data_IF_332938398006
#
_entry.id   IF_332938398006
#
_cell.length_a   1.000
_cell.length_b   1.000
_cell.length_c   1.000
_cell.angle_alpha   90.00
_cell.angle_beta   90.00
_cell.angle_gamma   90.00
#
_symmetry.space_group_name_H-M   'P 1'
#
loop_
_entity.id
_entity.type
_entity.pdbx_description
1 polymer ?
#
# COMPACT_ATOMS: atom_id res chain seq x y z
N UNK A 1 17.87 -0.68 -1.76
CA UNK A 1 18.82 0.81 -0.39
C UNK A 1 18.07 1.61 -1.36
N UNK A 2 17.79 2.97 -0.17
CA UNK A 2 17.40 3.93 -0.77
C UNK A 2 19.35 4.43 -0.67
N UNK A 3 19.43 5.64 -1.90
CA UNK A 3 20.82 6.26 -1.82
C UNK A 3 20.97 8.09 -2.08
N UNK A 4 19.62 8.66 -2.91
CA UNK A 4 19.33 9.49 -2.62
C UNK A 4 17.96 9.54 -3.01
N UNK A 5 17.64 11.14 -2.77
CA UNK A 5 16.18 11.19 -2.94
C UNK A 5 16.10 13.20 -3.78
N UNK A 6 14.97 13.45 -3.67
CA UNK A 6 14.71 14.84 -3.88
C UNK A 6 12.86 14.90 -4.14
N UNK A 7 13.01 16.18 -2.90
CA UNK A 7 11.85 16.37 -2.86
C UNK A 7 11.42 18.06 -3.47
N UNK A 8 10.02 18.61 -4.28
CA UNK A 8 9.98 19.44 -5.20
C UNK A 8 8.45 19.94 -4.88
N UNK A 9 8.16 20.61 -5.02
CA UNK A 9 7.05 21.87 -4.76
C UNK A 9 5.73 21.02 -4.03
N UNK A 10 6.36 20.53 -3.13
CA UNK A 10 5.74 19.77 -1.38
C UNK A 10 5.83 20.44 -0.64
N UNK A 11 4.44 21.27 -0.47
CA UNK A 11 3.69 21.83 1.10
C UNK A 11 5.39 23.54 0.87
N UNK A 12 5.56 23.48 1.95
CA UNK A 12 7.14 24.55 2.00
C UNK A 12 7.91 24.57 1.37
N UNK A 13 8.25 23.08 0.88
CA UNK A 13 9.64 22.91 0.18
C UNK A 13 9.52 23.37 -1.42
N UNK A 14 10.26 24.13 -2.13
CA UNK A 14 10.52 24.45 -3.66
C UNK A 14 11.22 23.25 -4.10
N UNK A 15 11.95 23.38 -3.52
CA UNK A 15 13.33 22.35 -4.14
C UNK A 15 14.44 21.75 -2.77
N UNK A 16 14.66 20.74 -2.31
CA UNK A 16 15.04 20.38 -1.49
C UNK A 16 16.53 20.05 -2.32
N UNK A 17 17.32 19.89 -3.69
CA UNK A 17 18.11 20.05 -4.19
C UNK A 17 18.15 18.20 -3.91
N UNK A 18 19.35 17.55 -4.13
CA UNK A 18 19.39 16.03 -4.36
C UNK A 18 20.13 15.71 -2.78
N UNK A 19 19.95 14.83 -2.46
CA UNK A 19 19.70 14.62 -0.64
C UNK A 19 20.35 13.23 -0.99
N UNK A 20 21.65 13.26 -0.73
CA UNK A 20 22.58 11.33 -0.81
C UNK A 20 22.09 10.99 0.72
N UNK A 21 21.84 9.95 1.07
CA UNK A 21 21.34 9.25 2.19
C UNK A 21 22.25 8.16 2.06
N UNK A 22 22.63 7.61 3.79
CA UNK A 22 23.85 6.51 4.28
C UNK A 22 22.81 5.45 4.82
N UNK A 23 23.15 4.82 5.64
CA UNK A 23 23.13 3.77 6.57
C UNK A 23 21.90 4.52 8.17
N UNK A 24 22.14 6.02 7.79
CA UNK A 24 21.81 6.76 8.70
C UNK A 24 21.64 8.35 8.34
N UNK A 25 20.71 9.26 8.15
CA UNK A 25 20.82 10.14 7.70
C UNK A 25 20.11 11.77 8.79
N UNK A 26 20.74 12.25 9.18
CA UNK A 26 20.45 13.42 9.89
C UNK A 26 19.84 14.47 9.73
N UNK A 27 19.28 15.53 9.39
CA UNK A 27 18.38 16.56 9.15
C UNK A 27 18.48 17.30 10.26
N UNK A 28 19.74 18.45 10.41
CA UNK A 28 19.81 19.60 11.07
C UNK A 28 19.27 21.16 10.46
N UNK A 29 18.68 21.71 11.31
CA UNK A 29 18.30 23.30 10.88
C UNK A 29 17.05 23.80 11.98
N UNK A 30 17.03 24.94 11.96
CA UNK A 30 16.07 25.63 12.84
C UNK A 30 14.73 24.86 12.49
N UNK A 31 13.80 25.32 13.39
CA UNK A 31 12.88 25.07 13.20
C UNK A 31 11.76 25.55 11.85
N UNK A 32 10.81 25.39 11.61
CA UNK A 32 10.19 25.59 9.99
C UNK A 32 10.90 25.76 8.96
N UNK A 33 12.21 24.70 9.21
CA UNK A 33 12.87 25.23 7.74
C UNK A 33 12.89 23.97 6.78
N UNK A 34 11.59 22.97 7.19
CA UNK A 34 11.19 22.13 6.09
C UNK A 34 11.95 20.58 6.42
N UNK A 35 12.41 20.02 7.28
CA UNK A 35 12.98 18.81 7.75
C UNK A 35 11.79 18.00 7.97
N UNK A 36 10.79 18.12 8.61
CA UNK A 36 9.76 17.60 9.17
C UNK A 36 8.78 16.76 7.55
N UNK A 37 9.02 18.37 6.94
CA UNK A 37 8.11 18.03 5.46
C UNK A 37 9.21 17.53 4.60
N UNK A 38 10.24 17.55 4.69
CA UNK A 38 11.17 16.58 3.20
C UNK A 38 10.96 15.03 3.65
N UNK A 39 10.63 14.84 5.32
CA UNK A 39 10.67 13.14 5.17
C UNK A 39 9.59 12.72 4.74
N UNK A 40 8.35 13.56 5.64
CA UNK A 40 6.69 13.25 5.66
C UNK A 40 6.70 13.02 3.52
N UNK A 41 7.54 13.82 3.33
CA UNK A 41 7.50 13.79 1.29
C UNK A 41 7.83 12.34 0.90
N UNK A 42 9.05 11.73 1.73
CA UNK A 42 9.28 10.19 1.53
C UNK A 42 7.98 9.46 1.27
N UNK A 43 7.05 9.40 2.44
CA UNK A 43 5.42 8.38 2.45
C UNK A 43 5.00 8.56 1.01
N UNK A 44 5.27 9.45 0.41
CA UNK A 44 4.65 9.67 -0.47
C UNK A 44 4.85 8.73 -1.82
N UNK A 45 6.24 7.97 -1.85
CA UNK A 45 7.09 6.63 -2.44
C UNK A 45 5.84 5.50 -1.48
N UNK A 46 5.08 5.71 -0.81
CA UNK A 46 4.84 4.62 -0.48
C UNK A 46 3.30 4.00 -1.29
N UNK A 47 3.05 2.64 -1.26
CA UNK A 47 1.82 2.13 -2.41
C UNK A 47 0.37 2.95 -2.25
N UNK A 48 0.24 3.45 -0.48
CA UNK A 48 -1.05 3.42 -0.20
C UNK A 48 -1.48 4.96 0.17
N UNK A 49 -0.67 5.91 -0.71
CA UNK A 49 -0.46 6.86 0.02
C UNK A 49 -1.00 7.70 -1.47
N UNK A 50 -1.70 9.18 -1.25
CA UNK A 50 -2.21 9.80 -2.33
C UNK A 50 -1.35 10.99 -2.41
N UNK A 51 -1.29 11.61 -3.27
CA UNK A 51 -1.27 13.54 -2.96
C UNK A 51 -2.32 13.90 -3.05
N UNK A 52 -2.34 14.71 -1.65
CA UNK A 52 -3.32 15.85 -1.77
C UNK A 52 -3.10 17.27 -2.33
N UNK A 53 -4.22 18.64 -2.94
CA UNK A 53 -3.98 19.70 -3.02
C UNK A 53 -3.50 20.23 -1.94
N UNK A 54 -3.34 19.66 -0.91
CA UNK A 54 -2.62 20.58 0.42
C UNK A 54 -1.34 20.26 0.55
N UNK A 55 -0.68 19.38 -0.08
CA UNK A 55 0.56 19.09 0.32
C UNK A 55 1.05 19.68 -1.20
N UNK A 56 0.76 20.64 -2.08
CA UNK A 56 1.09 21.02 -3.23
C UNK A 56 2.04 22.27 -2.85
N UNK A 57 2.62 22.87 -3.02
CA UNK A 57 3.50 24.21 -2.77
C UNK A 57 2.56 25.27 -3.38
N UNK A 58 2.08 26.31 -2.57
CA UNK A 58 1.02 27.26 -2.83
C UNK A 58 1.92 28.17 -3.45
N UNK A 59 3.46 28.42 -3.55
CA UNK A 59 4.27 29.38 -3.91
C UNK A 59 4.68 29.22 -5.73
N UNK A 60 4.61 27.78 -5.43
CA UNK A 60 4.35 27.38 -7.23
C UNK A 60 3.51 26.81 -8.04
N UNK A 61 2.74 28.18 -8.18
CA UNK A 61 1.42 28.17 -8.73
C UNK A 61 1.54 27.38 -10.64
N UNK A 62 2.47 28.34 -10.67
CA UNK A 62 2.66 28.38 -12.44
C UNK A 62 3.28 27.10 -12.77
N UNK A 63 4.57 26.66 -11.86
CA UNK A 63 5.60 25.31 -12.60
C UNK A 63 4.52 24.31 -12.09
N UNK A 64 3.37 23.96 -11.03
CA UNK A 64 2.50 23.02 -11.21
C UNK A 64 1.86 22.71 -12.27
N UNK A 65 1.41 23.56 -13.15
CA UNK A 65 1.25 23.60 -14.35
C UNK A 65 1.39 22.94 -15.08
N UNK A 66 2.72 22.02 -15.00
CA UNK A 66 3.30 21.30 -15.62
C UNK A 66 3.08 20.42 -14.94
N UNK A 67 3.65 18.93 -15.55
CA UNK A 67 3.75 17.86 -14.48
C UNK A 67 5.45 17.96 -13.80
N UNK A 68 4.97 17.78 -12.78
CA UNK A 68 6.76 17.50 -11.76
C UNK A 68 6.64 16.51 -10.53
N UNK A 69 7.68 16.19 -10.79
CA UNK A 69 8.14 14.89 -10.08
C UNK A 69 7.90 15.66 -8.44
N UNK A 70 7.37 14.84 -7.77
CA UNK A 70 6.87 15.71 -6.50
C UNK A 70 8.02 15.28 -5.35
N UNK A 71 8.60 13.93 -5.53
CA UNK A 71 9.28 13.07 -4.52
C UNK A 71 9.99 11.93 -6.00
N UNK A 72 10.96 11.74 -5.59
CA UNK A 72 11.91 10.69 -6.22
C UNK A 72 13.05 10.12 -5.55
N UNK A 73 12.89 9.09 -5.79
CA UNK A 73 14.08 8.12 -4.49
C UNK A 73 15.04 7.49 -5.91
N UNK A 74 16.22 7.44 -5.37
CA UNK A 74 17.10 6.12 -6.53
C UNK A 74 17.68 5.31 -5.10
N UNK A 75 17.70 4.10 -5.55
CA UNK A 75 17.58 3.00 -4.60
C UNK A 75 18.61 1.83 -5.71
N UNK A 76 19.26 0.97 -5.03
CA UNK A 76 20.52 0.25 -5.51
C UNK A 76 19.60 -0.99 -5.04
N UNK A 77 19.48 -1.74 -6.14
CA UNK A 77 19.03 -3.47 -5.74
C UNK A 77 19.91 -4.11 -4.94
N UNK A 78 20.03 -5.01 -3.84
CA UNK A 78 20.82 -5.82 -3.65
C UNK A 78 20.95 -7.42 -4.25
N UNK A 79 21.79 -8.58 -3.66
CA UNK A 79 22.18 -9.24 -4.79
C UNK A 79 21.04 -10.20 -5.01
N UNK A 80 20.04 -10.84 -3.52
CA UNK A 80 19.19 -11.42 -4.01
C UNK A 80 17.76 -10.55 -4.96
N UNK A 81 17.77 -9.21 -4.84
CA UNK A 81 16.43 -8.40 -5.53
C UNK A 81 17.02 -8.89 -6.51
N UNK A 82 18.47 -8.67 -6.84
CA UNK A 82 18.79 -8.82 -9.05
C UNK A 82 18.29 -10.34 -8.88
N UNK A 83 19.18 -11.00 -8.06
CA UNK A 83 18.74 -12.60 -8.95
C UNK A 83 17.07 -12.50 -8.76
N UNK A 84 16.42 -12.69 -8.06
CA UNK A 84 14.87 -12.11 -7.85
C UNK A 84 14.08 -11.73 -9.37
N UNK A 85 14.96 -10.64 -9.64
CA UNK A 85 14.30 -10.09 -10.53
C UNK A 85 14.71 -10.87 -12.45
N UNK A 86 16.13 -11.75 -11.90
CA UNK A 86 16.83 -12.24 -13.28
C UNK A 86 15.82 -13.63 -13.51
N UNK A 87 15.25 -14.43 -12.54
CA UNK A 87 14.68 -15.31 -12.69
C UNK A 87 13.24 -14.93 -13.64
N UNK A 88 12.64 -14.41 -13.17
CA UNK A 88 11.41 -13.26 -13.77
C UNK A 88 11.89 -12.69 -14.95
N UNK A 89 12.78 -12.46 -14.88
CA UNK A 89 13.27 -11.46 -16.89
C UNK A 89 14.89 -12.14 -16.89
N UNK A 90 15.17 -12.56 -17.52
CA UNK A 90 16.69 -13.13 -17.47
C UNK A 90 17.52 -12.31 -18.45
N UNK A 91 16.83 -11.73 -19.23
CA UNK A 91 17.24 -10.27 -20.34
C UNK A 91 17.95 -9.31 -19.08
N UNK A 92 17.21 -9.03 -18.54
CA UNK A 92 17.40 -7.80 -17.58
C UNK A 92 18.58 -7.97 -16.40
N UNK A 93 19.39 -6.61 -16.39
CA UNK A 93 20.24 -6.34 -15.91
C UNK A 93 19.97 -5.40 -14.78
N UNK A 94 19.03 -4.61 -14.17
CA UNK A 94 18.65 -3.84 -13.47
C UNK A 94 19.23 -4.04 -11.92
N UNK A 95 20.27 -3.16 -11.70
CA UNK A 95 20.78 -2.55 -10.23
C UNK A 95 20.54 -1.53 -9.81
N UNK A 96 20.01 -0.33 -10.27
CA UNK A 96 19.32 0.54 -9.66
C UNK A 96 17.94 0.53 -10.24
N UNK A 97 17.07 1.90 -9.31
CA UNK A 97 15.38 1.63 -9.63
C UNK A 97 15.58 3.45 -9.17
N UNK A 98 14.56 4.12 -9.81
CA UNK A 98 14.58 5.27 -9.30
C UNK A 98 12.94 5.09 -9.40
N UNK A 99 12.46 5.21 -8.15
CA UNK A 99 10.26 5.45 -7.63
C UNK A 99 10.63 7.20 -7.35
N UNK A 100 9.12 7.48 -8.12
CA UNK A 100 8.65 8.61 -7.95
C UNK A 100 7.47 8.97 -8.15
N UNK A 101 7.07 9.86 -7.90
CA UNK A 101 5.02 10.33 -7.77
C UNK A 101 5.63 11.89 -8.49
N UNK A 102 3.96 11.96 -9.39
CA UNK A 102 4.03 13.44 -9.97
C UNK A 102 3.19 14.20 -9.53
N UNK A 103 2.65 15.69 -9.85
CA UNK A 103 1.75 16.48 -9.21
C UNK A 103 0.34 15.96 -9.82
N UNK A 104 0.71 14.85 -11.31
CA UNK A 104 -0.37 14.62 -12.28
C UNK A 104 -1.32 13.07 -12.27
N UNK A 105 -0.05 12.70 -11.90
CA UNK A 105 0.12 11.18 -11.82
C UNK A 105 -0.15 10.33 -10.29
N UNK A 106 -1.38 10.03 -10.09
CA UNK A 106 -1.18 9.64 -8.17
C UNK A 106 -0.74 8.41 -8.59
N UNK A 107 -0.78 7.72 -9.57
CA UNK A 107 0.27 6.18 -9.19
C UNK A 107 1.64 6.49 -9.32
N UNK A 108 2.32 5.41 -8.48
CA UNK A 108 3.69 5.63 -8.44
C UNK A 108 4.38 5.11 -9.86
N UNK A 109 5.46 5.65 -10.01
CA UNK A 109 6.08 5.17 -11.32
C UNK A 109 7.89 4.80 -11.51
N UNK A 110 8.01 4.59 -12.32
CA UNK A 110 9.17 3.58 -11.65
C UNK A 110 10.24 3.64 -13.30
N UNK A 111 11.34 4.02 -13.00
CA UNK A 111 12.51 4.50 -14.11
C UNK A 111 13.60 3.46 -13.96
N UNK A 112 13.99 3.12 -14.73
CA UNK A 112 14.74 2.23 -14.71
C UNK A 112 16.28 2.40 -15.44
N UNK A 113 16.50 3.85 -15.80
CA UNK A 113 17.15 4.33 -16.28
C UNK A 113 17.51 4.23 -18.43
N UNK A 114 18.78 3.44 -18.92
CA UNK A 114 18.83 3.55 -20.25
C UNK A 114 18.89 2.07 -20.06
N UNK A 115 17.66 1.49 -19.69
CA UNK A 115 17.27 -0.02 -19.71
C UNK A 115 16.79 -0.17 -21.00
N UNK A 116 16.88 -1.14 -22.26
CA UNK A 116 16.62 -1.50 -23.54
C UNK A 116 15.46 -2.39 -23.14
N UNK A 117 14.15 -1.95 -22.97
CA UNK A 117 13.29 -3.11 -22.74
C UNK A 117 12.59 -3.15 -24.20
N UNK A 118 12.78 -4.67 -24.57
CA UNK A 118 11.66 -4.76 -25.81
C UNK A 118 10.57 -4.67 -25.80
N UNK A 119 10.18 -3.66 -27.17
CA UNK A 119 8.95 -3.12 -27.37
C UNK A 119 8.21 -4.05 -27.85
N UNK A 120 7.22 -4.45 -27.19
CA UNK A 120 6.19 -5.46 -27.44
C UNK A 120 4.80 -4.85 -27.89
N UNK A 121 4.88 -5.04 -28.95
CA UNK A 121 3.49 -4.03 -29.32
C UNK A 121 2.20 -5.21 -28.97
N UNK A 122 1.91 -4.57 -27.54
CA UNK A 122 0.37 -5.45 -27.01
C UNK A 122 -0.38 -4.15 -26.64
N UNK A 123 -1.68 -4.56 -26.25
CA UNK A 123 -2.68 -3.23 -25.76
C UNK A 123 -2.57 -3.82 -24.56
N UNK A 124 -2.20 -2.45 -23.36
CA UNK A 124 -2.17 -2.56 -22.06
C UNK A 124 -3.70 -2.72 -21.15
N UNK A 125 -3.25 -3.46 -19.89
CA UNK A 125 -4.70 -3.62 -19.45
C UNK A 125 -5.64 -2.39 -19.21
N UNK A 126 -5.53 -1.21 -18.76
CA UNK A 126 -6.38 -0.10 -19.05
C UNK A 126 -7.26 0.06 -20.34
N UNK A 127 -6.60 -0.09 -21.29
CA UNK A 127 -7.50 -0.01 -22.90
C UNK A 127 -7.69 -1.21 -23.16
N UNK A 128 -7.60 -2.14 -22.89
CA UNK A 128 -8.35 -3.92 -22.71
C UNK A 128 -9.58 -3.28 -22.19
N UNK A 129 -9.28 -3.28 -20.60
CA UNK A 129 -10.37 -2.90 -20.05
C UNK A 129 -11.74 -2.25 -20.13
N UNK A 130 -11.44 -0.97 -20.63
CA UNK A 130 -12.42 -0.17 -21.71
C UNK A 130 -13.13 -0.59 -22.77
N UNK A 131 -12.22 -1.23 -23.83
CA UNK A 131 -13.04 -2.39 -24.96
C UNK A 131 -13.80 -3.53 -24.59
N UNK A 132 -13.32 -4.12 -23.52
CA UNK A 132 -13.95 -5.38 -22.96
C UNK A 132 -15.54 -4.84 -22.09
N UNK A 133 -15.36 -3.52 -21.36
CA UNK A 133 -16.47 -3.02 -20.96
C UNK A 133 -17.48 -2.45 -21.83
N UNK A 134 -17.22 -1.88 -23.19
CA UNK A 134 -18.17 -1.78 -24.30
C UNK A 134 -18.60 -2.93 -24.70
N UNK A 135 -17.99 -3.97 -24.94
CA UNK A 135 -18.54 -5.36 -25.21
C UNK A 135 -19.50 -5.94 -24.67
N UNK A 136 -19.08 -6.13 -23.32
CA UNK A 136 -19.61 -6.65 -22.04
C UNK A 136 -21.02 -6.01 -21.62
N UNK A 137 -21.10 -4.28 -21.83
CA UNK A 137 -22.40 -3.72 -22.05
C UNK A 137 -23.33 -4.31 -23.37
N UNK A 138 -22.91 -4.30 -24.61
CA UNK A 138 -23.85 -4.38 -25.62
C UNK A 138 -23.86 -5.83 -25.27
N UNK A 139 -23.51 -6.69 -24.98
CA UNK A 139 -24.29 -8.10 -24.97
C UNK A 139 -25.15 -8.45 -23.90
N UNK A 140 -24.99 -7.69 -22.76
CA UNK A 140 -26.13 -7.52 -21.84
C UNK A 140 -27.53 -7.17 -22.76
N UNK A 141 -27.67 -6.51 -23.56
CA UNK A 141 -28.83 -5.83 -24.44
C UNK A 141 -29.28 -6.37 -25.40
N UNK A 142 -28.59 -7.25 -25.94
CA UNK A 142 -28.83 -8.36 -27.02
C UNK A 142 -30.08 -9.38 -26.73
N UNK A 143 -30.88 -9.94 -27.41
CA UNK A 143 -31.96 -11.30 -26.90
C UNK A 143 -30.73 -12.42 -26.18
N UNK A 144 -31.72 -13.28 -25.73
CA UNK A 144 -30.89 -14.31 -25.00
C UNK A 144 -30.79 -15.22 -26.13
N UNK A 145 -31.35 -15.55 -27.36
CA UNK A 145 -30.97 -16.54 -28.16
C UNK A 145 -30.00 -16.41 -29.24
N UNK A 146 -29.79 -14.80 -29.16
CA UNK A 146 -28.31 -14.38 -30.14
C UNK A 146 -27.43 -14.83 -28.93
N UNK A 147 -27.53 -14.23 -27.64
CA UNK A 147 -26.44 -13.97 -27.08
C UNK A 147 -25.82 -15.44 -26.48
N UNK A 148 -26.91 -16.50 -26.67
CA UNK A 148 -26.04 -17.57 -25.99
C UNK A 148 -24.91 -18.29 -27.05
N UNK A 149 -25.47 -17.69 -28.50
CA UNK A 149 -24.78 -18.69 -29.77
C UNK A 149 -23.45 -17.38 -29.83
N UNK A 150 -23.09 -16.36 -29.03
CA UNK A 150 -21.76 -15.77 -28.96
C UNK A 150 -20.65 -16.54 -28.08
N UNK A 151 -19.33 -16.68 -28.60
CA UNK A 151 -18.23 -16.91 -27.20
C UNK A 151 -18.05 -15.62 -27.16
N UNK A 152 -18.26 -15.47 -25.50
CA UNK A 152 -18.34 -14.15 -25.02
C UNK A 152 -16.52 -14.47 -23.63
N UNK A 153 -16.57 -15.56 -23.33
CA UNK A 153 -15.05 -16.01 -23.52
C UNK A 153 -13.72 -14.85 -23.13
N UNK A 154 -13.64 -14.58 -24.07
CA UNK A 154 -12.63 -14.08 -25.08
C UNK A 154 -12.08 -12.63 -24.14
N UNK A 155 -13.21 -11.69 -23.66
CA UNK A 155 -13.26 -10.95 -23.16
C UNK A 155 -13.64 -10.89 -21.81
N UNK A 156 -14.25 -11.70 -21.42
CA UNK A 156 -13.94 -11.92 -19.75
C UNK A 156 -12.56 -12.27 -18.79
N UNK A 157 -11.22 -12.42 -19.85
CA UNK A 157 -10.14 -12.92 -19.11
C UNK A 157 -8.92 -12.23 -20.20
N UNK A 158 -8.49 -10.84 -19.35
CA UNK A 158 -7.03 -10.40 -20.13
C UNK A 158 -6.11 -10.83 -19.96
N UNK A 159 -5.59 -11.23 -20.72
CA UNK A 159 -4.41 -12.41 -21.23
C UNK A 159 -3.72 -10.99 -22.27
N UNK A 160 -2.31 -10.69 -21.61
CA UNK A 160 -1.05 -10.37 -22.89
C UNK A 160 -1.85 -10.54 -24.10
N UNK A 161 -2.22 -9.92 -25.58
CA UNK A 161 -2.53 -9.72 -26.20
C UNK A 161 -1.92 -9.03 -27.78
N UNK A 162 -1.07 -9.43 -28.88
CA UNK A 162 -0.67 -8.95 -30.04
C UNK A 162 -2.07 -7.74 -30.35
N UNK A 163 -1.74 -6.73 -30.39
CA UNK A 163 -2.72 -5.74 -31.48
C UNK A 163 -3.32 -6.28 -32.31
N UNK A 164 -2.78 -6.70 -33.36
CA UNK A 164 -3.02 -7.43 -34.81
C UNK A 164 -3.82 -8.61 -34.68
N UNK A 165 -3.30 -9.64 -33.77
CA UNK A 165 -4.63 -10.43 -33.14
C UNK A 165 -5.95 -10.14 -32.51
N UNK A 166 -5.99 -9.38 -31.90
CA UNK A 166 -7.06 -8.65 -31.15
C UNK A 166 -7.67 -8.19 -32.11
N UNK A 167 -7.21 -7.04 -32.75
CA UNK A 167 -8.18 -7.05 -34.59
C UNK A 167 -8.63 -7.88 -34.85
N UNK A 168 -8.38 -9.14 -35.44
CA UNK A 168 -8.88 -10.20 -36.25
C UNK A 168 -9.56 -11.07 -35.02
N UNK A 169 -9.32 -10.91 -33.69
CA UNK A 169 -10.92 -11.14 -33.22
C UNK A 169 -12.05 -10.30 -32.72
N UNK A 170 -11.91 -9.21 -33.25
CA UNK A 170 -12.68 -7.97 -33.35
C UNK A 170 -13.82 -8.41 -33.81
N UNK A 171 -13.03 -8.60 -35.77
CA UNK A 171 -13.74 -8.38 -36.77
C UNK A 171 -14.47 -9.60 -37.25
N UNK A 172 -13.60 -11.17 -36.49
CA UNK A 172 -14.66 -12.04 -36.49
C UNK A 172 -15.60 -12.53 -35.44
N UNK A 173 -15.85 -11.41 -34.10
CA UNK A 173 -16.71 -11.39 -33.58
C UNK A 173 -18.01 -10.18 -33.96
N UNK A 174 -17.73 -9.33 -35.09
CA UNK A 174 -18.56 -8.77 -35.58
C UNK A 174 -19.22 -9.25 -37.03
N UNK A 175 -18.39 -10.16 -37.56
CA UNK A 175 -18.89 -11.46 -38.73
C UNK A 175 -20.20 -11.74 -38.16
N UNK A 176 -19.39 -12.46 -36.71
CA UNK A 176 -20.49 -13.64 -36.06
C UNK A 176 -21.64 -12.93 -35.55
N UNK A 177 -21.67 -11.94 -34.96
CA UNK A 177 -22.54 -10.79 -34.59
C UNK A 177 -23.49 -11.00 -35.86
N UNK A 178 -23.24 -10.10 -37.08
CA UNK A 178 -23.98 -9.88 -38.58
C UNK A 178 -24.86 -10.85 -38.83
N UNK A 179 -24.05 -12.23 -39.01
CA UNK A 179 -24.61 -13.80 -39.77
C UNK A 179 -25.84 -14.08 -38.32
N UNK A 180 -25.59 -14.03 -36.98
CA UNK A 180 -26.60 -14.67 -36.21
C UNK A 180 -27.72 -13.70 -35.92
N UNK A 181 -27.73 -12.48 -35.90
CA UNK A 181 -28.62 -11.51 -35.78
C UNK A 181 -28.72 -11.34 -37.13
N UNK A 182 -29.20 -11.83 -38.24
CA UNK A 182 -29.49 -11.20 -39.84
C UNK A 182 -30.71 -11.04 -39.94
N UNK A 183 -31.78 -11.33 -38.98
CA UNK A 183 -32.72 -11.54 -39.00
C UNK A 183 -33.37 -10.12 -38.10
N UNK A 184 -32.49 -9.33 -37.19
CA UNK A 184 -32.59 -8.33 -36.03
C UNK A 184 -32.04 -7.46 -36.50
N UNK A 185 -32.67 -6.65 -37.63
CA UNK A 185 -31.99 -5.06 -38.38
C UNK A 185 -31.71 -4.07 -37.13
N UNK A 186 -32.22 -4.51 -36.02
CA UNK A 186 -31.96 -3.23 -34.96
C UNK A 186 -30.86 -3.63 -34.26
N UNK A 187 -30.27 -4.94 -33.88
CA UNK A 187 -30.01 -5.28 -33.19
C UNK A 187 -28.11 -5.04 -34.08
N UNK A 188 -28.16 -5.13 -35.15
CA UNK A 188 -27.02 -5.11 -36.07
C UNK A 188 -26.92 -4.04 -37.05
N UNK A 189 -27.81 -2.96 -36.24
CA UNK A 189 -27.67 -1.55 -36.94
C UNK A 189 -26.81 -0.97 -35.32
N UNK A 190 -27.09 -1.42 -34.50
CA UNK A 190 -26.87 -0.77 -32.94
C UNK A 190 -25.60 -1.59 -32.82
N UNK A 191 -25.10 -3.00 -32.68
CA UNK A 191 -24.01 -2.89 -32.73
C UNK A 191 -22.64 -2.51 -33.85
N UNK A 192 -23.42 -2.16 -35.46
CA UNK A 192 -22.28 -1.78 -35.94
C UNK A 192 -22.33 0.16 -35.37
N UNK A 193 -22.44 0.98 -34.79
CA UNK A 193 -22.44 2.15 -33.94
C UNK A 193 -20.95 1.89 -32.98
N UNK A 194 -21.80 0.45 -32.06
CA UNK A 194 -20.52 0.24 -31.46
C UNK A 194 -19.46 -0.52 -31.93
N UNK A 195 -19.34 -1.10 -32.82
CA UNK A 195 -18.18 -1.44 -33.47
C UNK A 195 -17.28 -0.52 -34.16
N UNK A 196 -17.99 0.26 -35.01
CA UNK A 196 -16.80 1.69 -35.41
C UNK A 196 -16.67 2.38 -34.57
N UNK A 197 -16.94 2.79 -33.12
CA UNK A 197 -16.44 3.29 -31.69
C UNK A 197 -15.57 2.72 -31.28
N UNK A 198 -15.71 1.38 -31.14
CA UNK A 198 -14.94 0.34 -30.84
C UNK A 198 -12.93 0.53 -31.44
N UNK A 199 -13.72 0.33 -32.81
CA UNK A 199 -12.73 0.18 -33.98
C UNK A 199 -11.71 1.62 -33.88
N UNK A 200 -12.80 2.90 -33.64
CA UNK A 200 -11.98 3.78 -34.02
C UNK A 200 -11.49 4.47 -32.53
N UNK A 201 -11.55 3.58 -31.24
CA UNK A 201 -10.50 3.74 -30.15
C UNK A 201 -9.85 2.88 -30.06
N UNK A 202 -9.73 1.97 -30.85
CA UNK A 202 -8.37 0.89 -30.80
C UNK A 202 -7.24 1.34 -31.93
N UNK A 203 -7.88 2.07 -32.91
CA UNK A 203 -6.59 2.61 -33.60
C UNK A 203 -6.12 3.40 -32.74
N UNK A 204 -6.86 4.37 -32.05
CA UNK A 204 -5.90 5.30 -30.85
C UNK A 204 -5.38 4.75 -29.98
N UNK A 205 -5.44 3.70 -29.30
CA UNK A 205 -4.76 2.95 -28.39
C UNK A 205 -3.05 3.05 -28.51
N UNK A 206 -2.56 3.68 -27.85
CA UNK A 206 -1.17 3.64 -27.34
C UNK A 206 -0.68 2.29 -27.42
N UNK A 207 0.23 1.66 -27.87
CA UNK A 207 0.94 0.56 -27.62
C UNK A 207 1.72 1.01 -26.45
N UNK A 208 0.93 0.10 -25.38
CA UNK A 208 1.71 0.33 -24.16
C UNK A 208 3.36 -1.25 -24.10
N UNK A 209 4.05 -0.33 -23.48
CA UNK A 209 5.33 -1.45 -23.47
C UNK A 209 5.04 -2.41 -22.47
N UNK A 210 4.47 -3.82 -22.57
CA UNK A 210 4.08 -4.73 -21.85
C UNK A 210 5.36 -5.08 -20.72
N UNK A 211 6.24 -5.56 -21.36
CA UNK A 211 7.36 -5.64 -20.81
C UNK A 211 7.48 -5.06 -19.48
N UNK A 212 7.50 -3.68 -19.67
CA UNK A 212 8.03 -2.63 -18.56
C UNK A 212 6.51 -2.93 -17.44
N UNK A 213 5.13 -3.17 -17.92
CA UNK A 213 4.22 -3.23 -17.15
C UNK A 213 4.37 -3.97 -16.24
N UNK A 214 4.90 -5.53 -16.38
CA UNK A 214 5.30 -6.64 -16.23
C UNK A 214 6.25 -6.43 -14.63
N UNK A 215 7.28 -6.16 -15.52
CA UNK A 215 8.56 -5.16 -14.55
C UNK A 215 7.98 -4.72 -13.58
N UNK A 216 7.03 -3.32 -13.19
CA UNK A 216 6.63 -2.35 -12.83
C UNK A 216 5.85 -3.05 -11.79
N UNK A 217 5.25 -4.02 -12.20
CA UNK A 217 4.00 -4.72 -11.29
C UNK A 217 4.72 -5.67 -10.66
N UNK A 218 5.90 -6.33 -10.94
CA UNK A 218 6.77 -7.45 -10.31
C UNK A 218 7.58 -6.73 -9.24
N UNK A 219 7.53 -5.37 -9.54
CA UNK A 219 8.57 -4.54 -8.08
C UNK A 219 7.60 -4.07 -7.26
N UNK A 220 6.31 -3.32 -8.08
CA UNK A 220 5.30 -3.15 -7.18
C UNK A 220 4.89 -4.18 -5.92
N UNK A 221 4.70 -5.58 -6.55
CA UNK A 221 4.48 -6.55 -5.56
C UNK A 221 5.27 -7.32 -4.94
N UNK A 222 6.57 -7.18 -5.53
CA UNK A 222 7.72 -8.32 -4.22
C UNK A 222 8.86 -6.99 -4.11
N UNK A 223 9.16 -5.96 -4.48
CA UNK A 223 10.53 -5.49 -4.09
C UNK A 223 10.40 -3.75 -3.96
N UNK A 224 8.71 -3.11 -4.02
CA UNK A 224 8.51 -2.01 -3.31
C UNK A 224 8.74 -1.66 -2.34
N UNK A 225 9.84 -0.75 -1.54
CA UNK A 225 10.48 -0.25 -0.74
C UNK A 225 9.07 0.47 0.47
N UNK A 226 8.74 0.61 1.23
CA UNK A 226 8.18 1.39 2.19
C UNK A 226 8.54 2.02 3.37
N UNK A 227 8.44 3.03 3.44
CA UNK A 227 8.56 4.31 3.92
C UNK A 227 7.72 4.78 5.34
N UNK A 228 7.93 4.38 6.42
CA UNK A 228 7.53 4.56 7.70
C UNK A 228 7.82 6.22 8.20
N UNK A 229 7.18 6.94 8.38
CA UNK A 229 7.08 8.16 9.15
C UNK A 229 6.62 8.05 10.63
N UNK A 230 7.86 8.38 11.50
CA UNK A 230 7.51 8.19 13.07
C UNK A 230 7.21 9.59 13.34
N UNK A 231 6.41 10.56 13.49
CA UNK A 231 6.36 11.34 14.03
C UNK A 231 6.57 11.72 15.37
N UNK A 232 5.63 12.42 16.89
CA UNK A 232 5.44 11.98 17.93
C UNK A 232 4.37 11.17 18.73
N UNK A 233 4.54 10.15 18.08
CA UNK A 233 3.40 9.04 18.68
C UNK A 233 2.81 8.91 20.05
N UNK A 234 1.86 8.69 20.27
CA UNK A 234 1.48 8.79 21.83
C UNK A 234 2.04 7.64 22.40
N UNK A 235 2.87 7.42 23.58
CA UNK A 235 3.49 6.41 24.24
C UNK A 235 2.00 5.35 24.41
N UNK A 236 2.31 4.16 24.40
CA UNK A 236 1.36 2.96 24.74
C UNK A 236 1.05 3.30 26.79
N UNK A 237 -0.06 3.43 26.28
CA UNK A 237 -0.05 3.66 28.61
C UNK A 237 -0.07 2.01 28.95
N UNK A 238 0.10 1.98 30.26
CA UNK A 238 -0.43 0.52 30.61
C UNK A 238 -1.42 0.11 30.64
N UNK A 239 -2.61 0.75 30.97
CA UNK A 239 -4.16 0.68 30.81
C UNK A 239 -4.50 1.19 29.60
N UNK A 240 -5.05 0.26 29.14
CA UNK A 240 -6.32 1.17 28.20
C UNK A 240 -7.69 0.84 28.40
N UNK A 241 -8.54 1.68 28.23
CA UNK A 241 -9.92 1.66 28.13
C UNK A 241 -10.16 1.42 27.31
N UNK A 242 -10.93 0.13 26.83
CA UNK A 242 -11.19 -0.48 25.34
C UNK A 242 -12.69 0.20 25.04
N UNK A 243 -13.31 0.67 26.17
CA UNK A 243 -14.99 1.57 25.64
C UNK A 243 -14.11 2.55 25.18
N UNK A 244 -13.65 3.46 25.47
CA UNK A 244 -12.80 4.92 25.29
C UNK A 244 -12.15 4.99 23.61
N UNK A 245 -11.48 3.53 23.32
CA UNK A 245 -10.69 3.30 22.38
C UNK A 245 -11.70 3.32 21.01
N UNK A 246 -12.35 2.41 21.30
CA UNK A 246 -13.55 2.33 20.46
C UNK A 246 -14.39 3.40 19.64
N UNK A 247 -14.84 4.26 20.98
CA UNK A 247 -15.32 5.49 20.57
C UNK A 247 -14.43 6.12 19.89
N UNK A 248 -13.18 6.06 20.34
CA UNK A 248 -12.21 6.88 19.64
C UNK A 248 -12.05 7.10 17.73
N UNK A 249 -12.24 5.13 18.01
CA UNK A 249 -11.79 4.56 16.88
C UNK A 249 -13.02 4.93 15.40
N UNK A 250 -14.16 4.76 16.19
CA UNK A 250 -15.19 5.54 15.42
C UNK A 250 -15.28 6.63 14.81
N UNK A 251 -14.79 7.63 15.53
CA UNK A 251 -15.01 8.94 15.36
C UNK A 251 -13.79 9.42 14.34
N UNK A 252 -12.45 8.96 14.24
CA UNK A 252 -11.20 9.18 13.29
C UNK A 252 -12.07 8.53 11.93
N UNK A 253 -12.65 7.68 12.15
CA UNK A 253 -13.00 7.24 10.46
C UNK A 253 -14.27 8.21 10.00
N UNK A 254 -14.69 8.95 10.65
CA UNK A 254 -15.44 9.74 10.46
C UNK A 254 -14.85 11.17 9.58
N UNK A 255 -13.83 11.18 9.82
CA UNK A 255 -13.08 12.39 8.67
C UNK A 255 -13.17 13.87 9.40
N UNK A 256 -12.10 14.44 10.23
CA UNK A 256 -12.14 15.77 10.73
C UNK A 256 -10.82 15.98 11.58
N UNK A 257 -10.16 17.04 10.27
CA UNK A 257 -8.77 17.77 11.51
C UNK A 257 -8.43 17.64 12.67
N UNK A 258 -9.44 18.21 13.16
CA UNK A 258 -9.09 18.28 14.58
C UNK A 258 -8.77 16.60 15.64
N UNK A 259 -8.58 15.39 14.49
CA UNK A 259 -8.53 14.58 15.44
C UNK A 259 -7.24 13.74 15.60
N UNK A 260 -6.29 14.93 14.74
CA UNK A 260 -4.96 14.03 14.50
C UNK A 260 -3.92 13.68 15.37
N UNK A 261 -4.59 14.26 16.79
CA UNK A 261 -3.51 13.90 18.12
C UNK A 261 -4.29 12.96 18.77
N UNK A 262 -5.56 12.43 18.52
CA UNK A 262 -6.57 11.12 19.41
C UNK A 262 -6.02 10.10 18.27
N UNK A 263 -5.78 10.49 17.04
CA UNK A 263 -5.65 9.21 15.98
C UNK A 263 -4.43 8.25 16.67
N UNK A 264 -3.08 9.34 17.21
CA UNK A 264 -1.65 8.68 16.97
C UNK A 264 -1.84 7.73 18.14
N UNK A 265 -2.61 8.01 18.81
CA UNK A 265 -2.59 7.45 20.25
C UNK A 265 -3.50 5.80 20.12
N UNK A 266 -4.69 5.88 19.06
CA UNK A 266 -5.30 5.16 19.22
C UNK A 266 -5.26 3.90 17.92
N UNK A 267 -3.95 4.46 16.77
CA UNK A 267 -3.23 3.47 16.10
C UNK A 267 -2.24 2.91 16.66
N UNK A 268 -1.37 3.57 17.75
CA UNK A 268 0.12 2.88 19.01
C UNK A 268 -0.91 1.14 19.22
N UNK A 269 -1.88 2.12 20.10
CA UNK A 269 -3.31 0.71 20.41
C UNK A 269 -3.61 -0.04 19.45
N UNK A 270 -4.40 -0.15 18.31
CA UNK A 270 -4.27 -0.80 17.21
C UNK A 270 -3.19 -1.99 16.39
N UNK A 271 -2.28 -1.03 16.61
CA UNK A 271 -0.62 -1.45 16.05
C UNK A 271 -0.45 -2.69 17.48
N UNK A 272 -0.50 -2.42 18.59
CA UNK A 272 -0.51 -3.46 19.69
C UNK A 272 -1.63 -4.56 20.01
N UNK A 273 -2.68 -4.31 19.45
CA UNK A 273 -3.80 -5.85 19.41
C UNK A 273 -3.57 -6.37 18.32
N UNK A 274 -3.11 -5.38 17.41
CA UNK A 274 -2.74 -6.11 15.60
C UNK A 274 -1.72 -7.41 16.26
N UNK A 275 -1.02 -6.74 16.70
CA UNK A 275 0.47 -7.84 17.02
C UNK A 275 -0.12 -8.83 17.70
N UNK A 276 -0.76 -8.72 18.88
CA UNK A 276 -1.37 -9.40 19.68
C UNK A 276 -1.93 -10.40 19.14
N UNK A 277 -2.71 -10.35 17.98
CA UNK A 277 -4.15 -10.99 17.57
C UNK A 277 -5.25 -10.98 18.57
N UNK A 278 -5.44 -10.07 18.99
CA UNK A 278 -6.83 -9.26 19.61
C UNK A 278 -7.77 -8.96 19.27
N UNK A 279 -8.93 -9.48 19.46
CA UNK A 279 -10.00 -8.85 19.10
C UNK A 279 -10.81 -8.77 19.74
N UNK A 280 -11.65 -7.19 19.95
CA UNK A 280 -12.06 -6.55 20.96
C UNK A 280 -13.09 -7.22 21.24
N UNK A 281 -14.48 -7.56 20.19
CA UNK A 281 -15.71 -8.31 20.37
C UNK A 281 -15.21 -9.87 21.45
N UNK A 282 -14.15 -10.36 20.73
CA UNK A 282 -14.02 -11.29 21.57
C UNK A 282 -13.60 -11.60 23.76
N UNK A 283 -13.26 -10.18 23.73
CA UNK A 283 -12.73 -9.98 25.47
C UNK A 283 -14.24 -10.02 25.75
N UNK A 284 -15.75 -8.91 24.74
CA UNK A 284 -16.70 -8.88 25.48
C UNK A 284 -17.25 -10.26 25.78
N UNK A 285 -17.55 -10.70 24.53
CA UNK A 285 -18.10 -12.45 24.51
C UNK A 285 -17.45 -13.06 25.53
N UNK A 286 -16.16 -12.98 25.67
CA UNK A 286 -15.48 -14.49 27.26
C UNK A 286 -15.28 -13.63 28.28
N UNK A 287 -15.77 -12.64 28.95
CA UNK A 287 -15.98 -11.55 30.29
C UNK A 287 -16.51 -12.82 31.29
N UNK A 288 -17.49 -13.23 30.31
CA UNK A 288 -18.54 -14.67 31.53
C UNK A 288 -17.92 -15.81 31.72
N UNK A 289 -16.87 -16.12 31.05
CA UNK A 289 -15.71 -17.43 31.05
C UNK A 289 -14.53 -17.39 31.55
N UNK A 290 -14.25 -16.74 32.75
CA UNK A 290 -13.02 -16.52 32.99
C UNK A 290 -11.82 -17.06 32.45
N UNK A 291 -12.13 -18.39 32.99
CA UNK A 291 -11.23 -19.63 31.70
C UNK A 291 -11.28 -20.07 30.80
N UNK A 292 -12.00 -19.32 29.59
CA UNK A 292 -11.64 -18.68 28.10
C UNK A 292 -10.94 -17.60 27.74
N UNK A 293 -11.10 -17.08 29.03
CA UNK A 293 -10.38 -15.37 28.71
C UNK A 293 -9.30 -15.50 29.39
N UNK A 294 -8.37 -16.02 29.79
CA UNK A 294 -7.21 -16.52 31.10
C UNK A 294 -6.41 -16.60 29.22
N UNK A 295 -7.17 -18.21 28.70
CA UNK A 295 -6.51 -18.46 27.70
C UNK A 295 -6.24 -17.93 26.14
N UNK A 296 -6.99 -17.10 26.12
CA UNK A 296 -7.57 -16.27 25.12
C UNK A 296 -5.97 -14.91 25.36
N UNK A 297 -6.62 -14.42 26.33
CA UNK A 297 -5.37 -13.37 26.81
C UNK A 297 -3.47 -14.52 26.92
N UNK A 298 -3.66 -15.17 27.45
CA UNK A 298 -2.02 -15.91 27.62
C UNK A 298 -1.94 -16.22 25.96
N UNK A 299 -2.39 -16.41 24.90
CA UNK A 299 -2.15 -16.81 23.58
C UNK A 299 -1.76 -15.36 23.21
N UNK A 300 -2.67 -14.46 23.46
CA UNK A 300 -1.96 -13.11 22.74
C UNK A 300 -0.61 -12.68 23.47
N UNK A 301 -1.11 -12.82 24.82
CA UNK A 301 0.40 -12.27 25.26
C UNK A 301 1.77 -12.83 25.09
N UNK A 302 1.34 -13.54 24.68
CA UNK A 302 2.58 -15.06 23.92
C UNK A 302 2.56 -14.68 22.59
N UNK A 303 1.79 -14.23 21.30
CA UNK A 303 1.70 -14.11 19.93
C UNK A 303 2.91 -12.67 20.03
N UNK A 304 2.36 -11.45 21.46
CA UNK A 304 2.82 -10.27 21.37
C UNK A 304 4.40 -10.46 21.67
N UNK A 305 4.18 -11.25 22.66
CA UNK A 305 6.00 -11.02 23.36
C UNK A 305 7.36 -11.84 21.90
N UNK A 306 6.66 -12.57 21.36
CA UNK A 306 7.51 -13.88 20.36
C UNK A 306 7.91 -12.64 19.00
N UNK A 307 6.58 -11.62 18.80
CA UNK A 307 6.81 -10.70 18.05
C UNK A 307 7.87 -9.84 18.06
N UNK A 308 7.66 -9.17 19.45
CA UNK A 308 8.30 -7.86 20.07
C UNK A 308 9.79 -8.38 20.00
N UNK A 309 10.14 -9.72 20.95
CA UNK A 309 11.33 -9.77 20.79
C UNK A 309 12.46 -9.76 19.92
N UNK A 310 12.37 -10.30 18.65
CA UNK A 310 13.09 -9.93 17.68
C UNK A 310 13.89 -8.46 17.34
N UNK A 311 13.14 -7.25 17.62
CA UNK A 311 13.24 -5.98 17.25
C UNK A 311 13.85 -5.42 18.55
N UNK A 312 13.47 -6.26 19.63
CA UNK A 312 14.38 -5.97 21.02
C UNK A 312 15.97 -5.91 21.29
N UNK A 313 16.43 -4.89 21.83
CA UNK A 313 18.04 -4.71 21.53
C UNK A 313 18.60 -5.22 23.07
N UNK A 314 17.77 -5.04 24.06
CA UNK A 314 17.64 -5.27 25.35
C UNK A 314 17.85 -6.55 25.45
N UNK A 315 17.50 -6.90 27.35
CA UNK A 315 17.15 -8.51 27.82
C UNK A 315 15.82 -8.83 27.27
N UNK A 316 15.88 -9.87 27.09
CA UNK A 316 14.30 -10.42 26.12
C UNK A 316 13.44 -10.11 27.51
N UNK A 317 11.79 -9.45 26.87
CA UNK A 317 10.97 -8.91 28.04
C UNK A 317 9.72 -10.14 27.19
N UNK A 318 9.28 -10.25 28.77
CA UNK A 318 7.50 -10.85 28.67
C UNK A 318 6.78 -9.72 28.63
N UNK A 319 5.73 -10.07 27.63
CA UNK A 319 4.77 -9.10 27.88
C UNK A 319 3.01 -9.89 28.10
N UNK A 320 2.49 -9.51 29.31
CA UNK A 320 1.60 -9.88 29.81
C UNK A 320 0.26 -9.42 29.41
N UNK A 321 -1.03 -9.41 28.93
CA UNK A 321 -2.32 -8.50 28.48
C UNK A 321 -3.04 -9.39 29.33
N UNK A 322 -3.39 -7.86 30.50
CA UNK A 322 -4.95 -8.47 31.59
C UNK A 322 -6.44 -7.77 31.48
N UNK A 323 -6.91 -8.74 31.40
CA UNK A 323 -8.08 -7.77 31.33
C UNK A 323 -9.14 -7.28 33.01
N UNK A 324 -9.31 -6.39 32.96
CA UNK A 324 -9.48 -5.92 34.52
C UNK A 324 -10.92 -5.51 34.15
N UNK A 325 -11.90 -5.51 35.78
CA UNK A 325 -13.39 -4.65 35.49
C UNK A 325 -13.46 -3.38 35.14
N UNK A 326 -14.18 -2.96 34.00
CA UNK A 326 -14.46 -1.61 33.17
C UNK A 326 -13.65 -1.51 32.04
N UNK A 327 -14.13 -3.08 31.72
CA UNK A 327 -13.10 -2.79 30.19
C UNK A 327 -11.56 -2.48 29.85
N UNK A 328 -11.03 -2.63 30.97
CA UNK A 328 -9.51 -1.96 30.64
C UNK A 328 -8.40 -3.19 30.73
N UNK A 329 -7.92 -2.92 29.16
CA UNK A 329 -6.52 -3.90 29.06
C UNK A 329 -5.56 -3.71 29.86
N UNK A 330 -5.26 -4.13 30.39
CA UNK A 330 -3.98 -3.68 31.15
C UNK A 330 -2.08 -4.46 30.40
N UNK A 331 -1.27 -4.16 30.43
CA UNK A 331 -0.29 -3.90 29.71
C UNK A 331 0.80 -4.33 30.82
N UNK A 332 1.17 -5.44 31.07
CA UNK A 332 2.42 -6.08 32.03
C UNK A 332 3.55 -6.45 31.31
N UNK A 333 4.71 -6.01 32.22
CA UNK A 333 5.92 -6.35 31.29
C UNK A 333 7.01 -6.52 32.56
N UNK A 334 7.88 -7.69 32.07
CA UNK A 334 8.95 -8.19 32.76
C UNK A 334 10.06 -8.53 31.74
N UNK A 335 11.28 -8.30 32.82
CA UNK A 335 12.39 -8.53 32.03
C UNK A 335 12.53 -10.25 32.25
N UNK A 336 13.12 -10.75 31.27
CA UNK A 336 13.71 -12.39 31.32
C UNK A 336 14.57 -12.48 31.45
N UNK A 337 15.66 -13.26 32.14
CA UNK A 337 16.83 -13.34 31.86
C UNK A 337 17.77 -14.70 31.84
N UNK A 338 18.97 -14.61 31.27
CA UNK A 338 19.64 -15.46 30.50
C UNK A 338 19.49 -17.19 31.38
N UNK A 339 19.03 -16.89 32.53
CA UNK A 339 18.89 -17.59 33.23
C UNK A 339 17.16 -18.13 33.73
N UNK A 340 16.37 -17.78 32.80
CA UNK A 340 15.13 -17.71 33.36
C UNK A 340 14.58 -16.97 34.56
N UNK A 341 14.88 -16.26 34.74
CA UNK A 341 14.82 -15.27 36.22
C UNK A 341 13.73 -14.32 35.41
N UNK A 342 12.52 -14.11 36.05
CA UNK A 342 11.87 -13.39 35.69
C UNK A 342 12.00 -11.69 36.99
N UNK A 343 12.50 -10.79 36.39
CA UNK A 343 12.34 -9.46 37.28
C UNK A 343 11.41 -8.52 36.80
N UNK A 344 11.69 -7.24 37.42
CA UNK A 344 11.01 -6.39 37.21
C UNK A 344 9.06 -6.10 36.85
N UNK A 345 8.94 -6.92 37.10
CA UNK A 345 6.97 -7.26 37.01
C UNK A 345 6.62 -6.44 36.99
N UNK A 346 5.79 -5.64 36.34
CA UNK A 346 4.99 -4.47 36.52
C UNK A 346 3.96 -3.98 35.46
N UNK A 347 2.98 -2.92 35.43
CA UNK A 347 2.52 -2.11 34.51
C UNK A 347 3.26 -1.46 33.75
N UNK A 348 2.97 -1.28 32.32
CA UNK A 348 4.11 -0.46 31.22
C UNK A 348 3.99 0.82 31.78
N UNK A 349 2.83 1.69 32.25
CA UNK A 349 3.40 2.96 32.70
C UNK A 349 4.22 2.92 34.02
N UNK A 350 4.61 2.49 34.44
CA UNK A 350 5.17 2.43 36.00
C UNK A 350 7.15 2.02 35.73
N UNK A 351 6.99 1.69 34.07
CA UNK A 351 8.90 1.48 33.34
C UNK A 351 9.03 3.16 33.08
N UNK A 352 10.37 3.62 32.87
CA UNK A 352 11.04 4.56 33.39
C UNK A 352 10.50 5.44 31.54
N UNK A 353 10.62 6.60 31.57
CA UNK A 353 10.18 7.40 30.23
C UNK A 353 10.63 6.89 28.95
N UNK A 354 12.01 6.97 28.40
CA UNK A 354 12.66 6.15 27.78
C UNK A 354 12.08 4.48 27.23
N UNK A 355 12.01 3.85 28.16
CA UNK A 355 11.60 2.39 27.92
C UNK A 355 9.99 2.66 27.26
N UNK A 356 9.44 3.03 27.87
CA UNK A 356 7.58 3.61 27.56
C UNK A 356 7.59 3.78 25.84
N UNK A 357 8.83 4.91 25.45
CA UNK A 357 9.11 5.65 24.23
C UNK A 357 9.66 4.12 23.32
N UNK A 358 10.66 3.37 23.68
CA UNK A 358 10.89 2.57 23.06
C UNK A 358 10.07 1.14 22.89
N UNK A 359 9.43 1.13 23.73
CA UNK A 359 8.33 -0.14 23.32
C UNK A 359 7.41 0.37 22.68
N UNK A 360 6.86 1.63 22.70
CA UNK A 360 5.84 2.23 21.64
C UNK A 360 6.04 2.47 20.49
N UNK A 361 7.92 2.47 19.92
CA UNK A 361 8.12 2.26 18.93
C UNK A 361 8.40 1.31 18.15
N UNK A 362 8.54 0.18 19.08
CA UNK A 362 8.93 -1.29 18.32
C UNK A 362 7.50 -1.87 17.94
N UNK A 363 6.68 -1.70 18.89
CA UNK A 363 5.41 -1.92 18.75
C UNK A 363 5.11 -1.06 17.40
N UNK A 364 4.83 -0.14 16.60
CA UNK A 364 5.01 0.15 15.65
C UNK A 364 5.65 0.00 14.67
N UNK A 365 6.65 -0.48 14.79
CA UNK A 365 7.63 -0.92 13.65
C UNK A 365 6.97 -2.27 13.63
N UNK A 366 7.28 -3.33 14.16
CA UNK A 366 6.63 -4.41 13.98
C UNK A 366 5.76 -4.48 13.04
N UNK A 367 4.61 -4.16 13.65
CA UNK A 367 3.20 -3.98 13.58
C UNK A 367 3.61 -3.38 11.43
N UNK A 368 3.87 -2.57 11.39
CA UNK A 368 4.04 -2.41 10.44
C UNK A 368 5.21 -3.26 8.92
N UNK A 369 6.14 -3.79 9.74
CA UNK A 369 6.88 -4.88 9.37
C UNK A 369 5.95 -6.09 8.75
N UNK A 370 5.36 -6.05 9.46
CA UNK A 370 3.93 -7.51 9.78
C UNK A 370 2.92 -7.00 8.48
N UNK A 371 2.40 -6.02 8.69
CA UNK A 371 1.50 -6.00 7.44
C UNK A 371 2.37 -5.60 6.04
N UNK A 372 3.39 -5.14 6.06
CA UNK A 372 4.47 -5.10 4.59
C UNK A 372 4.38 -6.44 3.98
N UNK A 373 4.80 -7.47 4.73
CA UNK A 373 4.90 -8.74 4.50
C UNK A 373 3.72 -9.88 4.34
N UNK A 374 2.43 -9.49 4.63
CA UNK A 374 1.35 -9.63 4.20
C UNK A 374 0.69 -9.46 2.88
N UNK A 375 1.31 -7.95 2.62
CA UNK A 375 0.74 -7.21 1.36
C UNK A 375 1.41 -7.20 -0.24
#
# INVERSE_FOLDING_TARGET
RLRRFRVRAFRCVHDSGEITVGDLAAFVGRNESGKTTILQALTLLNRDEMVSDLDLCDEMVEELKSEIKLVEGEFDLNENEIELIREKFPSLNLKKLTIFRTNRNPEIQYDFGDLKLTQKKDIGPKSWKNISKYLLSFIETIPNHIRIQLDTKFFENYTIKDKEFLRTQLVEFHSNICNIASDEEQVVSEWKKIYDEIMSDFENISIENTERISIEQFILDNLHPRFVYFSDYKKILGNINLNQFINESTKSEAGGIEYLEEFDRTETVRNLLYLAELEIGKLDELKHSPSKLIKFLNTASKKLTERLNPSWKGEPINVELRFNPGNILSVVISDVHKDGTITNMGLLNRRAEGFKWIFSFIVNFAAETQKAELN
#
